data_IF_125545226137
#
_entry.id   IF_125545226137
#
_cell.length_a   1.000
_cell.length_b   1.000
_cell.length_c   1.000
_cell.angle_alpha   90.00
_cell.angle_beta   90.00
_cell.angle_gamma   90.00
#
_symmetry.space_group_name_H-M   'P 1'
#
loop_
_entity.id
_entity.type
_entity.pdbx_description
1 polymer ?
#
# COMPACT_ATOMS: atom_id res chain seq x y z
N UNK A 1 14.00 -11.08 -4.98
CA UNK A 1 13.20 -9.44 -4.60
C UNK A 1 12.69 -9.81 -2.93
N UNK A 2 13.06 -9.69 -1.87
CA UNK A 2 11.89 -9.85 -0.92
C UNK A 2 10.85 -8.92 -0.56
N UNK A 3 9.95 -9.07 0.18
CA UNK A 3 8.76 -8.54 0.09
C UNK A 3 8.64 -7.32 0.97
N UNK A 4 9.95 -7.25 1.71
CA UNK A 4 9.98 -6.16 2.41
C UNK A 4 10.72 -4.83 1.43
N UNK A 5 11.34 -5.38 0.19
CA UNK A 5 12.29 -4.95 -0.64
C UNK A 5 11.34 -3.70 -1.62
N UNK A 6 10.12 -5.34 -1.75
CA UNK A 6 9.13 -4.48 -2.89
C UNK A 6 7.76 -3.40 -2.12
N UNK A 7 7.75 -3.66 -0.67
CA UNK A 7 6.91 -2.69 0.03
C UNK A 7 7.65 -1.43 0.17
N UNK A 8 9.30 -1.45 0.09
CA UNK A 8 9.71 -0.17 0.23
C UNK A 8 9.52 0.62 -1.02
N UNK A 9 9.29 -0.09 -1.89
CA UNK A 9 9.95 0.35 -3.47
C UNK A 9 8.52 1.34 -3.38
N UNK A 10 7.46 0.65 -3.05
CA UNK A 10 5.59 1.22 -3.38
C UNK A 10 5.65 2.41 -2.29
N UNK A 11 6.10 2.33 -1.29
CA UNK A 11 6.12 2.97 -0.11
C UNK A 11 6.99 4.19 -0.47
N UNK A 12 8.14 4.15 -1.20
CA UNK A 12 9.18 5.34 -2.14
C UNK A 12 8.09 6.24 -2.88
N UNK A 13 7.93 5.03 -3.55
CA UNK A 13 6.97 5.81 -4.65
C UNK A 13 5.95 6.92 -4.24
N UNK A 14 5.15 6.10 -3.68
CA UNK A 14 4.31 7.17 -2.56
C UNK A 14 4.58 8.39 -2.22
N UNK A 15 5.86 8.00 -1.47
CA UNK A 15 6.18 9.55 -1.23
C UNK A 15 6.56 10.43 -2.00
N UNK A 16 6.86 10.02 -3.21
CA UNK A 16 7.35 10.53 -4.07
C UNK A 16 6.11 11.98 -5.26
N UNK A 17 4.94 10.96 -4.44
CA UNK A 17 3.86 11.38 -5.33
C UNK A 17 3.09 12.21 -4.29
N UNK A 18 3.43 12.49 -3.07
CA UNK A 18 2.98 13.34 -1.84
C UNK A 18 1.36 12.23 -1.69
N UNK A 19 1.45 11.14 -1.65
CA UNK A 19 0.24 9.60 -1.05
C UNK A 19 1.24 9.01 -0.12
N UNK A 20 1.52 9.30 0.44
CA UNK A 20 2.63 8.31 1.05
C UNK A 20 1.43 7.76 2.48
N UNK A 21 0.96 8.81 2.72
CA UNK A 21 0.05 8.97 4.10
C UNK A 21 -1.12 8.03 3.43
N UNK A 22 -1.63 8.14 2.54
CA UNK A 22 -2.85 8.01 2.36
C UNK A 22 -3.12 6.17 1.89
N UNK A 23 -1.73 6.26 1.81
CA UNK A 23 -1.18 4.43 1.65
C UNK A 23 -1.03 3.85 2.53
N UNK A 24 -0.46 4.40 3.03
CA UNK A 24 -0.01 3.82 4.38
C UNK A 24 -1.14 3.64 5.56
N UNK A 25 -2.04 4.52 5.39
CA UNK A 25 -3.42 4.26 6.29
C UNK A 25 -4.63 3.47 5.48
N UNK A 26 -4.42 3.42 4.25
CA UNK A 26 -5.17 2.53 3.30
C UNK A 26 -5.04 0.84 3.59
N UNK A 27 -3.38 1.13 3.74
CA UNK A 27 -3.00 -0.50 3.48
C UNK A 27 -2.83 -0.99 5.34
N UNK A 28 -3.42 0.45 6.35
CA UNK A 28 -3.37 -0.52 7.55
C UNK A 28 -5.24 -0.60 7.84
N UNK A 29 -6.01 -0.18 7.22
CA UNK A 29 -7.19 -0.70 7.04
C UNK A 29 -7.56 -1.85 6.57
N UNK A 30 -6.87 -2.05 5.32
CA UNK A 30 -6.86 -3.69 4.81
C UNK A 30 -6.79 -4.34 5.30
N UNK A 31 -5.71 -4.81 6.20
CA UNK A 31 -5.15 -5.55 7.23
C UNK A 31 -5.51 -5.59 8.22
N UNK A 32 -5.69 -4.54 8.78
CA UNK A 32 -7.01 -4.45 9.79
C UNK A 32 -8.24 -5.13 9.88
N UNK A 33 -8.87 -5.38 8.52
CA UNK A 33 -10.01 -6.53 8.31
C UNK A 33 -10.02 -8.00 8.98
N UNK A 34 -10.92 -8.15 9.19
CA UNK A 34 -11.21 -9.88 10.07
C UNK A 34 -10.76 -10.52 8.94
N UNK A 35 -11.77 -10.08 7.60
CA UNK A 35 -11.53 -10.91 6.37
C UNK A 35 -10.03 -10.72 5.55
N UNK A 36 -8.93 -10.24 6.74
CA UNK A 36 -7.98 -10.16 5.33
C UNK A 36 -7.12 -11.43 6.53
N UNK A 37 -6.67 -12.30 4.49
CA UNK A 37 -5.86 -13.65 4.92
C UNK A 37 -4.85 -13.48 3.77
N UNK A 38 -4.46 -12.39 3.05
CA UNK A 38 -3.43 -11.96 2.09
C UNK A 38 -1.95 -11.53 2.97
N UNK A 39 -1.05 -11.27 2.14
CA UNK A 39 0.11 -11.09 2.72
C UNK A 39 0.32 -9.21 2.74
N UNK A 40 1.17 -8.94 3.77
CA UNK A 40 1.22 -7.51 3.50
C UNK A 40 1.56 -6.67 2.34
N UNK A 41 2.45 -7.25 1.61
CA UNK A 41 2.57 -6.93 0.52
C UNK A 41 1.11 -6.86 -0.79
N UNK A 42 0.79 -7.63 -0.53
CA UNK A 42 -0.55 -7.24 -1.07
C UNK A 42 -1.33 -6.28 -0.55
N UNK A 43 -1.67 -6.34 0.49
CA UNK A 43 -2.25 -4.90 1.24
C UNK A 43 -1.61 -3.54 0.93
N UNK A 44 -0.48 -3.25 0.88
CA UNK A 44 0.15 -2.11 0.54
C UNK A 44 -0.14 -2.21 -1.29
N UNK A 45 0.29 -3.00 -2.08
CA UNK A 45 -0.20 -3.00 -3.22
C UNK A 45 -1.68 -2.34 -4.12
N UNK A 46 -2.73 -3.50 -2.80
CA UNK A 46 -3.77 -2.69 -3.60
C UNK A 46 -4.07 -0.92 -2.92
N UNK A 47 -3.64 -0.81 -1.90
CA UNK A 47 -3.71 0.38 -1.24
C UNK A 47 -3.22 1.66 -2.23
N UNK A 48 -2.11 1.12 -2.84
CA UNK A 48 -1.21 2.06 -3.57
C UNK A 48 -2.33 2.05 -5.02
N UNK A 49 -2.52 1.09 -5.35
CA UNK A 49 -3.35 0.78 -7.23
C UNK A 49 -5.14 1.60 -6.87
N UNK A 50 -5.43 1.58 -5.67
CA UNK A 50 -6.75 2.80 -5.24
C UNK A 50 -6.32 3.96 -5.28
N UNK A 51 -5.46 4.51 -4.38
CA UNK A 51 -5.26 5.61 -4.33
C UNK A 51 -4.97 6.63 -5.78
N UNK A 52 -3.99 5.63 -5.99
CA UNK A 52 -3.58 6.12 -7.49
C UNK A 52 -4.63 6.33 -8.82
N UNK A 53 -5.16 5.15 -8.64
CA UNK A 53 -6.49 5.40 -9.02
C UNK A 53 -7.62 6.33 -9.34
N UNK A 54 -7.59 7.29 -8.03
CA UNK A 54 -8.54 7.71 -7.84
C UNK A 54 -7.93 8.95 -8.36
N UNK A 55 -6.38 9.32 -7.95
CA UNK A 55 -5.82 10.87 -7.85
C UNK A 55 -5.06 10.80 -9.64
N UNK A 56 -4.83 9.97 -9.62
CA UNK A 56 -3.93 9.91 -11.19
C UNK A 56 -4.95 8.94 -12.11
#
# INVERSE_FOLDING_TARGET
>A
MTEEKYIEEILYKSHSKGIYKEVMNRASDIMGSEDFKERRIDAYTQAYREIVGKKY
#
